data_IF_675689721167
#
_entry.id   IF_675689721167
#
_cell.length_a   1.000
_cell.length_b   1.000
_cell.length_c   1.000
_cell.angle_alpha   90.00
_cell.angle_beta   90.00
_cell.angle_gamma   90.00
#
_symmetry.space_group_name_H-M   'P 1'
#
loop_
_entity.id
_entity.type
_entity.pdbx_description
1 polymer ?
#
# COMPACT_ATOMS: atom_id res chain seq x y z
N UNK A 1 -12.15 -50.10 30.99
CA UNK A 1 -12.72 -49.98 29.46
C UNK A 1 -11.40 -49.46 28.64
N UNK A 2 -10.52 -50.38 28.13
CA UNK A 2 -9.93 -49.97 26.63
C UNK A 2 -10.85 -49.56 25.69
N UNK A 3 -11.10 -48.47 25.22
CA UNK A 3 -12.18 -48.18 23.92
C UNK A 3 -10.99 -47.92 22.81
N UNK A 4 -11.38 -48.53 21.63
CA UNK A 4 -9.78 -48.92 20.74
C UNK A 4 -10.12 -47.62 19.76
N UNK A 5 -9.11 -46.68 19.45
CA UNK A 5 -8.95 -45.80 18.99
C UNK A 5 -8.51 -46.20 17.56
N UNK A 6 -9.33 -46.52 16.72
CA UNK A 6 -9.53 -46.87 15.22
C UNK A 6 -9.00 -45.26 14.77
N UNK A 7 -8.02 -45.05 14.10
CA UNK A 7 -7.43 -43.68 13.33
C UNK A 7 -8.60 -43.46 12.51
N UNK A 8 -9.04 -42.48 12.60
CA UNK A 8 -9.85 -42.03 11.05
C UNK A 8 -8.89 -41.53 9.90
N UNK A 9 -8.16 -42.46 9.73
CA UNK A 9 -7.23 -42.18 8.54
C UNK A 9 -8.04 -41.85 7.28
N UNK A 10 -7.43 -40.44 6.80
CA UNK A 10 -8.02 -40.25 6.04
C UNK A 10 -7.61 -40.60 4.33
N UNK A 11 -8.40 -41.23 3.65
CA UNK A 11 -8.67 -42.13 2.54
C UNK A 11 -7.16 -41.44 1.40
N UNK A 12 -5.99 -41.96 1.77
CA UNK A 12 -4.88 -42.08 0.91
C UNK A 12 -4.96 -41.55 -0.56
N UNK A 13 -5.99 -42.37 -0.88
CA UNK A 13 -5.77 -42.08 -2.78
C UNK A 13 -6.46 -41.03 -2.67
N UNK A 14 -7.43 -40.05 -2.36
CA UNK A 14 -8.16 -39.10 -2.70
C UNK A 14 -6.99 -37.87 -2.71
N UNK A 15 -6.16 -37.69 -1.64
CA UNK A 15 -5.01 -37.18 -1.52
C UNK A 15 -4.32 -36.91 -2.54
N UNK A 16 -3.77 -38.00 -3.28
CA UNK A 16 -3.24 -38.23 -4.40
C UNK A 16 -3.78 -37.72 -5.49
N UNK A 17 -4.82 -38.18 -5.96
CA UNK A 17 -5.77 -37.92 -6.51
C UNK A 17 -6.03 -35.86 -6.64
N UNK A 18 -5.78 -35.25 -5.63
CA UNK A 18 -5.88 -33.79 -5.46
C UNK A 18 -4.71 -33.31 -5.81
N UNK A 19 -3.64 -33.68 -5.49
CA UNK A 19 -2.09 -33.46 -5.43
C UNK A 19 -2.14 -33.41 -6.91
N UNK A 20 -2.17 -34.55 -7.90
CA UNK A 20 -1.93 -34.58 -8.93
C UNK A 20 -3.27 -33.43 -9.89
N UNK A 21 -4.02 -33.05 -9.48
CA UNK A 21 -5.09 -32.22 -9.69
C UNK A 21 -3.97 -30.59 -9.72
N UNK A 22 -3.80 -30.56 -8.07
CA UNK A 22 -2.52 -29.42 -7.95
C UNK A 22 -1.31 -29.10 -9.15
N UNK A 23 -0.78 -30.54 -9.45
CA UNK A 23 0.38 -29.92 -10.04
C UNK A 23 -0.20 -29.44 -11.50
N UNK A 24 -1.06 -30.32 -12.23
CA UNK A 24 -1.89 -29.62 -13.06
C UNK A 24 -2.11 -28.32 -13.36
N UNK A 25 -2.92 -27.84 -12.26
CA UNK A 25 -2.84 -26.55 -12.36
C UNK A 25 -1.88 -25.48 -11.82
N UNK A 26 -0.40 -26.17 -11.18
CA UNK A 26 0.14 -25.34 -10.86
C UNK A 26 1.20 -24.73 -12.28
N UNK A 27 1.37 -26.27 -13.41
CA UNK A 27 1.47 -26.05 -14.84
C UNK A 27 0.76 -25.02 -15.48
N UNK A 28 -0.46 -24.95 -15.36
CA UNK A 28 -1.23 -24.04 -15.98
C UNK A 28 -0.93 -22.88 -15.61
N UNK A 29 -0.87 -22.22 -14.27
CA UNK A 29 -0.27 -21.06 -14.02
C UNK A 29 0.69 -20.94 -14.44
N UNK A 30 1.69 -21.47 -14.64
CA UNK A 30 2.80 -21.10 -15.20
C UNK A 30 2.85 -20.70 -16.36
N UNK A 31 2.05 -21.73 -17.51
CA UNK A 31 1.83 -21.31 -18.84
C UNK A 31 0.65 -20.02 -18.98
N UNK A 32 0.19 -19.67 -18.11
CA UNK A 32 -0.77 -18.36 -18.46
C UNK A 32 0.24 -17.16 -18.22
N UNK A 33 0.89 -18.02 -17.58
CA UNK A 33 2.43 -16.33 -16.99
C UNK A 33 3.26 -16.34 -18.42
N UNK A 34 3.18 -17.16 -18.94
CA UNK A 34 3.78 -17.05 -20.75
C UNK A 34 3.03 -16.30 -21.86
N UNK A 35 1.79 -17.22 -21.50
CA UNK A 35 0.64 -16.05 -22.35
C UNK A 35 0.54 -15.22 -22.71
N UNK A 36 0.60 -14.15 -23.84
CA UNK A 36 0.27 -12.64 -24.09
C UNK A 36 -1.67 -12.62 -23.71
N UNK A 37 -2.03 -12.55 -23.09
CA UNK A 37 -3.48 -12.80 -22.40
C UNK A 37 -3.86 -11.47 -23.07
N UNK A 38 -3.12 -10.31 -22.59
CA UNK A 38 -3.51 -8.72 -22.23
C UNK A 38 -4.37 -8.51 -21.10
N UNK A 39 -5.60 -7.96 -21.04
CA UNK A 39 -5.91 -7.39 -20.11
C UNK A 39 -6.73 -8.29 -19.45
N UNK A 40 -6.50 -9.97 -19.85
CA UNK A 40 -7.27 -11.19 -19.15
C UNK A 40 -6.14 -11.34 -18.65
N UNK A 41 -4.82 -11.11 -18.69
CA UNK A 41 -3.51 -11.97 -17.74
C UNK A 41 -3.81 -11.82 -16.33
N UNK A 42 -4.83 -10.97 -15.69
CA UNK A 42 -4.94 -10.29 -14.66
C UNK A 42 -6.64 -11.20 -13.77
N UNK A 43 -7.53 -11.14 -14.46
CA UNK A 43 -8.85 -12.19 -14.30
C UNK A 43 -8.50 -13.80 -14.29
N UNK A 44 -7.73 -14.00 -15.20
CA UNK A 44 -7.23 -15.37 -15.75
C UNK A 44 -6.76 -15.85 -14.46
N UNK A 45 -5.10 -15.19 -13.84
CA UNK A 45 -4.14 -15.29 -12.72
C UNK A 45 -5.05 -15.61 -11.92
N UNK A 46 -6.29 -14.89 -11.59
CA UNK A 46 -6.80 -14.92 -9.91
C UNK A 46 -7.85 -16.04 -10.19
N UNK A 47 -8.86 -16.34 -11.11
CA UNK A 47 -9.38 -17.74 -11.43
C UNK A 47 -8.96 -18.87 -10.73
N UNK A 48 -7.54 -18.81 -11.52
CA UNK A 48 -6.48 -20.04 -11.41
C UNK A 48 -6.39 -20.70 -9.85
N UNK A 49 -5.56 -19.20 -9.54
CA UNK A 49 -5.14 -19.20 -7.95
C UNK A 49 -6.49 -19.47 -7.04
N UNK A 50 -7.25 -18.90 -7.06
CA UNK A 50 -8.92 -19.12 -6.28
C UNK A 50 -9.24 -20.91 -6.26
N UNK A 51 -9.24 -21.45 -7.47
CA UNK A 51 -9.14 -22.70 -7.86
C UNK A 51 -8.47 -23.72 -6.95
N UNK A 52 -7.19 -23.08 -7.09
CA UNK A 52 -5.97 -23.81 -6.19
C UNK A 52 -6.32 -23.55 -5.19
N UNK A 53 -6.48 -22.74 -4.58
CA UNK A 53 -7.03 -22.10 -2.79
C UNK A 53 -7.63 -23.25 -2.29
N UNK A 54 -9.14 -23.02 -3.46
CA UNK A 54 -10.40 -24.13 -2.86
C UNK A 54 -9.93 -25.49 -2.61
N UNK A 55 -8.98 -25.92 -3.94
CA UNK A 55 -8.76 -27.41 -3.57
C UNK A 55 -8.35 -27.83 -2.60
N UNK A 56 -6.93 -26.59 -2.04
CA UNK A 56 -6.19 -27.12 -0.83
C UNK A 56 -6.99 -27.14 0.34
N UNK A 57 -8.06 -26.13 0.48
CA UNK A 57 -8.82 -25.83 1.76
C UNK A 57 -9.94 -26.92 2.08
N UNK A 58 -11.02 -27.53 0.82
CA UNK A 58 -11.27 -28.73 1.17
C UNK A 58 -10.96 -29.75 0.92
N UNK A 59 -9.71 -30.72 0.57
CA UNK A 59 -9.22 -31.36 0.76
C UNK A 59 -7.74 -31.95 1.55
N UNK A 60 -6.66 -30.78 1.81
CA UNK A 60 -6.00 -30.90 2.64
C UNK A 60 -6.04 -30.26 3.64
N UNK A 61 -6.76 -29.22 4.18
CA UNK A 61 -7.00 -29.23 5.26
C UNK A 61 -8.56 -29.79 6.13
N UNK A 62 -8.97 -30.73 5.32
CA UNK A 62 -9.82 -31.35 5.34
C UNK A 62 -11.22 -30.80 5.81
N UNK A 63 -11.41 -29.74 5.25
CA UNK A 63 -12.66 -28.55 5.53
C UNK A 63 -14.02 -29.53 5.02
N UNK A 64 -14.17 -29.71 4.10
CA UNK A 64 -15.08 -30.73 3.55
C UNK A 64 -15.75 -31.93 4.62
N UNK A 65 -14.68 -32.45 5.28
CA UNK A 65 -14.65 -33.74 6.29
C UNK A 65 -15.15 -33.47 7.66
N UNK A 66 -14.00 -32.17 8.08
CA UNK A 66 -14.11 -31.69 9.15
C UNK A 66 -15.31 -30.69 9.78
N UNK A 67 -15.60 -30.73 11.11
CA UNK A 67 -16.79 -29.99 11.48
C UNK A 67 -16.39 -28.51 11.35
N UNK A 68 -18.02 -28.17 10.69
CA UNK A 68 -18.89 -26.76 10.09
C UNK A 68 -18.68 -25.80 10.60
N UNK A 69 -17.75 -25.47 11.93
CA UNK A 69 -17.52 -24.43 12.77
C UNK A 69 -15.91 -24.22 12.11
N UNK A 70 -15.36 -24.89 12.01
CA UNK A 70 -14.27 -24.46 11.50
C UNK A 70 -14.22 -23.93 9.46
N UNK A 71 -15.21 -24.97 8.97
CA UNK A 71 -15.56 -23.93 7.76
C UNK A 71 -16.06 -22.40 8.16
N UNK A 72 -16.32 -22.81 8.74
CA UNK A 72 -17.12 -20.99 9.36
C UNK A 72 -15.90 -19.57 10.09
N UNK A 73 -15.06 -20.09 10.71
CA UNK A 73 -13.75 -19.88 11.28
C UNK A 73 -12.94 -19.45 9.85
N UNK A 74 -12.36 -20.26 8.99
CA UNK A 74 -11.81 -20.09 7.73
C UNK A 74 -12.64 -19.00 6.86
N UNK A 75 -13.93 -19.26 6.93
CA UNK A 75 -14.76 -18.34 6.22
C UNK A 75 -14.61 -17.06 6.43
N UNK A 76 -14.75 -16.30 7.61
CA UNK A 76 -14.71 -15.20 8.49
C UNK A 76 -13.55 -14.47 8.01
N UNK A 77 -12.62 -15.72 8.38
CA UNK A 77 -10.91 -15.04 8.39
C UNK A 77 -10.50 -14.66 6.64
N UNK A 78 -10.93 -15.78 6.11
CA UNK A 78 -10.84 -15.32 4.69
C UNK A 78 -11.71 -13.56 3.95
N UNK A 79 -12.82 -13.68 4.32
CA UNK A 79 -13.59 -12.20 4.10
C UNK A 79 -12.93 -11.12 4.96
N UNK A 80 -12.01 -11.52 6.06
CA UNK A 80 -11.63 -10.53 6.99
C UNK A 80 -10.17 -10.26 6.02
N UNK A 81 -9.33 -10.69 5.93
CA UNK A 81 -8.52 -10.64 5.11
C UNK A 81 -8.62 -9.53 3.46
N UNK A 82 -9.67 -10.62 2.90
CA UNK A 82 -9.83 -9.39 1.75
C UNK A 82 -10.70 -8.41 1.72
N UNK A 83 -11.10 -8.07 3.13
CA UNK A 83 -11.60 -6.60 3.67
C UNK A 83 -10.36 -5.70 3.40
N UNK A 84 -9.71 -6.25 4.48
CA UNK A 84 -8.06 -5.57 4.66
C UNK A 84 -7.02 -5.08 3.47
N UNK A 85 -7.33 -6.40 2.72
CA UNK A 85 -6.29 -6.10 1.07
C UNK A 85 -7.20 -5.17 0.46
N UNK A 86 -8.36 -4.93 0.18
CA UNK A 86 -9.17 -4.59 -0.67
C UNK A 86 -8.89 -2.86 -0.19
N UNK A 87 -9.41 -2.55 1.17
CA UNK A 87 -8.85 -1.40 2.18
C UNK A 87 -7.45 -0.63 1.79
N UNK A 88 -6.41 -1.51 1.65
CA UNK A 88 -5.19 -1.16 1.74
C UNK A 88 -5.06 -1.10 -0.23
N UNK A 89 -5.41 -1.88 -0.86
CA UNK A 89 -5.19 -1.41 -2.01
C UNK A 89 -6.17 0.12 -2.68
N UNK A 90 -7.22 0.06 -2.02
CA UNK A 90 -7.80 1.73 -2.13
C UNK A 90 -6.84 2.80 -1.46
N UNK A 91 -6.41 2.84 -0.38
CA UNK A 91 -5.66 3.97 0.26
C UNK A 91 -4.39 3.74 -0.85
N UNK A 92 -3.89 2.82 -0.98
CA UNK A 92 -2.95 2.96 -1.82
C UNK A 92 -3.26 3.41 -3.36
N UNK A 93 -4.09 3.31 -3.80
CA UNK A 93 -4.88 3.87 -5.20
C UNK A 93 -5.19 5.54 -4.79
N UNK A 94 -5.61 6.09 -4.02
CA UNK A 94 -5.97 7.70 -3.94
C UNK A 94 -5.01 8.10 -3.03
N UNK A 95 -3.94 7.45 -2.68
CA UNK A 95 -2.99 8.25 -1.36
C UNK A 95 -1.76 9.12 -2.69
N UNK A 96 -2.80 10.41 -2.87
CA UNK A 96 -2.07 11.39 -3.04
C UNK A 96 -2.83 11.84 -3.86
N UNK A 97 -4.22 11.73 -4.08
CA UNK A 97 -5.25 12.18 -4.53
C UNK A 97 -5.73 13.66 -4.11
N UNK A 98 -4.91 13.89 -3.00
CA UNK A 98 -5.44 15.26 -2.26
C UNK A 98 -4.37 16.55 -2.66
N UNK A 99 -5.05 17.86 -3.10
CA UNK A 99 -4.88 18.87 -3.61
C UNK A 99 -3.87 19.72 -2.75
N UNK A 100 -3.73 19.16 -1.45
CA UNK A 100 -2.36 20.31 -0.68
C UNK A 100 -1.89 18.96 -0.18
N UNK A 101 -0.96 17.94 -1.12
CA UNK A 101 -0.24 17.35 -0.34
C UNK A 101 0.96 17.43 -1.37
N UNK A 102 1.88 18.19 -1.17
CA UNK A 102 3.39 18.01 -2.37
C UNK A 102 3.77 17.03 -2.10
N UNK A 103 4.25 16.58 -3.24
CA UNK A 103 4.65 14.98 -3.31
C UNK A 103 6.34 15.56 -2.83
N UNK A 104 6.70 16.73 -2.82
CA UNK A 104 8.27 17.16 -2.30
C UNK A 104 8.44 16.88 -1.08
N UNK A 105 9.66 16.75 -0.73
CA UNK A 105 9.76 16.71 0.82
C UNK A 105 9.84 18.17 1.64
N UNK A 106 9.13 18.41 2.59
CA UNK A 106 9.63 19.37 3.33
C UNK A 106 11.13 20.51 2.62
N UNK A 107 12.05 19.64 2.86
CA UNK A 107 13.46 20.00 2.60
C UNK A 107 13.61 21.00 1.02
N UNK A 108 12.79 20.14 0.47
CA UNK A 108 12.85 20.76 -0.95
C UNK A 108 12.29 21.57 -1.27
N UNK A 109 10.78 21.80 -0.58
CA UNK A 109 10.16 22.70 -0.09
C UNK A 109 10.89 24.04 0.22
N UNK A 110 11.48 23.98 1.27
CA UNK A 110 11.83 25.10 2.49
C UNK A 110 13.39 25.06 1.03
N UNK A 111 14.20 24.83 0.98
CA UNK A 111 15.00 25.16 -0.33
C UNK A 111 14.61 26.30 -1.53
N UNK A 112 13.38 25.71 -2.03
CA UNK A 112 13.08 26.70 -3.21
C UNK A 112 12.83 27.82 -2.49
N UNK A 113 12.51 27.63 -1.37
CA UNK A 113 11.83 29.02 -0.42
C UNK A 113 12.66 29.98 -0.36
N UNK A 114 13.97 29.32 0.32
CA UNK A 114 15.36 30.04 0.63
C UNK A 114 15.67 31.01 -1.07
N UNK A 115 16.04 30.02 -1.84
CA UNK A 115 16.60 30.76 -2.97
C UNK A 115 15.41 31.84 -3.55
N UNK A 116 14.14 31.66 -3.16
CA UNK A 116 13.36 32.55 -4.06
C UNK A 116 13.16 33.78 -2.89
N UNK A 117 13.88 34.04 -1.57
CA UNK A 117 13.62 34.40 -0.49
C UNK A 117 15.08 35.59 -0.59
N UNK A 118 16.15 34.60 -1.42
CA UNK A 118 17.65 35.32 -1.72
C UNK A 118 17.37 35.85 -2.91
N UNK A 119 16.68 36.32 -4.06
CA UNK A 119 16.39 36.51 -5.01
C UNK A 119 15.54 37.88 -4.96
N UNK A 120 14.86 37.92 -3.60
CA UNK A 120 13.59 38.95 -3.44
C UNK A 120 14.60 40.00 -2.74
N UNK A 121 15.69 39.61 -1.70
CA UNK A 121 16.24 40.72 -1.18
C UNK A 121 17.16 41.60 -2.21
N UNK A 122 17.18 42.56 -2.73
CA UNK A 122 18.25 43.41 -3.24
C UNK A 122 19.17 43.39 -2.82
N UNK A 123 20.56 42.84 -3.78
CA UNK A 123 22.08 42.79 -3.05
C UNK A 123 21.86 44.47 -3.02
N UNK A 124 21.89 45.14 -3.38
CA UNK A 124 22.18 46.54 -2.87
C UNK A 124 21.67 47.14 -1.40
N UNK A 125 20.68 46.25 -1.11
CA UNK A 125 20.22 46.41 0.49
C UNK A 125 20.97 45.50 1.42
N UNK A 126 21.68 45.21 1.07
CA UNK A 126 22.57 43.84 2.28
C UNK A 126 23.81 44.62 2.54
N UNK A 127 24.03 45.37 0.98
CA UNK A 127 25.33 46.58 1.29
C UNK A 127 25.82 47.72 1.59
N UNK A 128 24.98 48.01 2.33
CA UNK A 128 24.70 49.10 3.59
C UNK A 128 26.23 48.99 3.86
N UNK A 129 27.52 50.00 3.51
CA UNK A 129 28.50 49.88 4.69
C UNK A 129 28.24 50.55 5.23
N UNK A 130 29.24 50.52 6.50
CA UNK A 130 29.19 50.70 8.02
C UNK A 130 28.68 53.01 7.52
N UNK A 131 29.66 53.42 6.51
CA UNK A 131 29.38 55.04 6.11
C UNK A 131 28.08 55.12 5.62
N UNK A 132 27.51 54.83 4.79
CA UNK A 132 25.80 54.88 4.24
C UNK A 132 24.16 54.23 5.34
N UNK A 133 25.01 54.21 6.55
CA UNK A 133 23.69 54.19 7.76
C UNK A 133 22.79 55.75 7.35
N UNK A 134 21.76 55.87 7.34
CA UNK A 134 20.67 57.20 7.18
C UNK A 134 21.12 58.13 8.15
N UNK A 135 21.92 58.86 8.41
CA UNK A 135 22.09 59.55 9.86
C UNK A 135 20.83 60.18 10.31
N UNK A 136 20.75 59.97 11.70
CA UNK A 136 19.27 59.76 12.05
C UNK A 136 18.90 61.67 12.08
N UNK A 137 19.99 62.54 11.30
CA UNK A 137 19.66 63.61 11.51
C UNK A 137 18.22 64.33 10.72
N UNK A 138 17.41 63.40 10.02
CA UNK A 138 16.16 63.62 9.87
C UNK A 138 14.92 63.55 10.93
N UNK A 139 15.05 62.73 11.90
CA UNK A 139 14.25 61.97 12.70
C UNK A 139 13.95 63.32 13.83
N UNK A 140 14.85 64.16 13.70
CA UNK A 140 14.66 65.11 14.73
C UNK A 140 14.30 66.81 14.44
N UNK A 141 13.66 67.04 13.31
CA UNK A 141 13.34 67.84 12.58
C UNK A 141 11.57 68.24 12.15
N UNK A 142 10.88 66.98 12.40
CA UNK A 142 9.62 67.16 11.81
C UNK A 142 8.52 67.37 13.15
N UNK A 143 9.00 67.41 14.67
CA UNK A 143 8.51 67.46 15.55
C UNK A 143 8.28 68.59 16.65
N UNK A 144 8.44 69.27 16.20
CA UNK A 144 7.90 71.25 16.70
C UNK A 144 7.60 72.45 15.24
N UNK A 145 7.13 73.16 16.55
CA UNK A 145 6.47 74.40 16.15
C UNK A 145 5.33 74.20 15.37
N UNK A 146 3.91 74.03 15.88
CA UNK A 146 3.18 74.68 16.07
C UNK A 146 3.17 76.28 15.76
N UNK A 147 2.15 76.68 15.20
CA UNK A 147 1.25 78.06 15.62
C UNK A 147 0.27 77.95 14.04
#
# INVERSE_FOLDING_TARGET
MADDGHPHVLHKPTLFKVFGALIVLTIITVAVAYLPLGPLAMPVAIAVASTKASLVVLFFMALKDDNPVNGLTFTIGTIMVSVFIAFTLFDTAFRGDLGNVSSQTIEEIEKEQEEAQEQQIDPENLRVAPADYPDQQGATSETGSEN
#
